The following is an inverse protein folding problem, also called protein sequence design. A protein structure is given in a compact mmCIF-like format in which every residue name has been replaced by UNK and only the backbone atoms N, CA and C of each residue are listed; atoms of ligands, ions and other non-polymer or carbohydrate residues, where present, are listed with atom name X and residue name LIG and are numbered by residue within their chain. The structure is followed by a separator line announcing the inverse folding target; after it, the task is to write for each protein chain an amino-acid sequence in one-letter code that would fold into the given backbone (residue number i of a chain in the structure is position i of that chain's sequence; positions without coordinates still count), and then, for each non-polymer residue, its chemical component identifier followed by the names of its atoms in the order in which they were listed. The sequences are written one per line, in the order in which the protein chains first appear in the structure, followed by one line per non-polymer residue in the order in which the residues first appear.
data_IF_999750016724
#
_entry.id   IF_999750016724
#
_cell.length_a   1.000
_cell.length_b   1.000
_cell.length_c   1.000
_cell.angle_alpha   90.00
_cell.angle_beta   90.00
_cell.angle_gamma   90.00
#
_symmetry.space_group_name_H-M   'P 1'
#
loop_
_entity.id
_entity.type
_entity.pdbx_description
1 polymer ?
#
# COMPACT_ATOMS: atom_id res chain seq x y z
N UNK A 1 -0.47 28.75 -29.75
CA UNK A 1 -1.45 28.46 -31.17
C UNK A 1 -2.74 28.71 -29.89
N UNK A 2 -3.71 29.38 -29.77
CA UNK A 2 -4.51 29.55 -28.57
C UNK A 2 -5.78 28.82 -28.69
N UNK A 3 -6.26 27.88 -28.11
CA UNK A 3 -7.22 27.09 -28.13
C UNK A 3 -8.27 27.86 -27.79
N UNK A 4 -9.18 28.04 -29.07
CA UNK A 4 -10.18 28.81 -28.48
C UNK A 4 -11.44 28.15 -27.67
N UNK A 5 -10.99 27.44 -26.49
CA UNK A 5 -11.48 26.58 -25.41
C UNK A 5 -10.90 27.17 -24.35
N UNK A 6 -9.94 27.86 -24.32
CA UNK A 6 -9.47 28.38 -22.97
C UNK A 6 -9.96 29.27 -22.17
N UNK A 7 -10.65 29.27 -21.25
CA UNK A 7 -10.95 30.75 -20.63
C UNK A 7 -9.78 31.07 -19.52
N UNK A 8 -9.64 32.41 -18.87
CA UNK A 8 -8.95 32.97 -18.25
C UNK A 8 -9.41 32.22 -16.73
N UNK A 9 -8.12 31.54 -16.65
CA UNK A 9 -8.36 30.63 -15.23
C UNK A 9 -8.15 29.81 -15.31
N UNK A 10 -8.34 28.63 -16.57
CA UNK A 10 -7.39 27.18 -16.36
C UNK A 10 -6.46 26.99 -16.47
N UNK A 11 -6.04 26.13 -15.52
CA UNK A 11 -4.10 25.52 -15.89
C UNK A 11 -4.13 25.04 -16.73
N UNK A 12 -2.91 25.47 -17.56
CA UNK A 12 -2.53 24.84 -18.76
C UNK A 12 -1.78 23.83 -18.48
N UNK A 13 -2.59 22.58 -19.02
CA UNK A 13 -1.38 21.10 -18.61
C UNK A 13 -0.79 20.76 -19.99
N UNK A 14 0.33 21.17 -19.36
CA UNK A 14 1.53 20.82 -20.39
C UNK A 14 1.41 19.46 -20.54
N UNK A 15 1.23 18.97 -22.49
CA UNK A 15 1.45 17.76 -22.69
C UNK A 15 2.70 17.09 -22.59
N UNK A 16 3.03 15.99 -21.77
CA UNK A 16 4.26 15.48 -21.96
C UNK A 16 4.66 14.39 -22.87
N UNK A 17 5.97 14.75 -23.85
CA UNK A 17 5.86 14.19 -25.17
C UNK A 17 6.43 12.68 -24.70
N UNK A 18 5.87 11.92 -25.31
CA UNK A 18 6.23 10.30 -25.07
C UNK A 18 7.28 10.16 -26.83
N UNK A 19 8.36 10.38 -26.54
CA UNK A 19 8.97 9.06 -27.74
C UNK A 19 10.40 8.73 -27.32
N UNK A 20 10.94 8.14 -28.90
CA UNK A 20 9.94 7.38 -29.53
C UNK A 20 10.13 5.88 -29.90
N UNK A 21 9.37 5.36 -30.75
CA UNK A 21 9.36 4.05 -31.39
C UNK A 21 10.56 3.35 -32.38
N UNK A 22 10.57 2.31 -32.31
CA UNK A 22 10.83 1.12 -33.10
C UNK A 22 12.54 0.99 -33.45
N UNK A 23 13.13 0.13 -33.48
CA UNK A 23 14.38 -0.60 -33.72
C UNK A 23 13.79 -1.82 -34.72
N UNK A 24 14.77 -1.78 -36.06
CA UNK A 24 14.02 -2.93 -36.75
C UNK A 24 15.24 -4.31 -36.59
N UNK A 25 14.16 -5.28 -36.08
CA UNK A 25 15.28 -6.70 -36.12
C UNK A 25 14.32 -7.34 -35.25
N UNK A 26 13.26 -8.38 -35.95
CA UNK A 26 13.51 -9.49 -35.81
C UNK A 26 11.91 -10.70 -36.61
N UNK A 27 11.90 -10.30 -38.43
CA UNK A 27 10.83 -11.21 -39.01
C UNK A 27 11.51 -12.71 -38.38
N UNK A 28 10.46 -13.51 -38.02
CA UNK A 28 11.12 -14.68 -38.63
C UNK A 28 11.06 -15.74 -36.97
N UNK A 29 10.16 -16.08 -36.29
CA UNK A 29 10.37 -17.53 -35.99
C UNK A 29 8.91 -18.19 -36.05
N UNK A 30 8.69 -19.16 -36.68
CA UNK A 30 7.64 -20.26 -36.76
C UNK A 30 7.62 -21.31 -35.82
N UNK A 31 7.12 -21.02 -35.11
CA UNK A 31 7.30 -22.40 -34.27
C UNK A 31 7.98 -22.60 -32.65
N UNK A 32 7.41 -22.19 -31.76
CA UNK A 32 8.44 -22.52 -30.15
C UNK A 32 7.14 -22.35 -29.01
N UNK A 33 6.64 -23.36 -28.47
CA UNK A 33 6.08 -23.89 -27.50
C UNK A 33 6.69 -22.86 -26.55
N UNK A 34 6.36 -21.99 -25.57
CA UNK A 34 6.94 -21.18 -24.66
C UNK A 34 6.38 -20.13 -23.63
N UNK A 35 5.58 -20.80 -22.86
CA UNK A 35 5.43 -20.47 -21.43
C UNK A 35 5.43 -18.71 -21.06
N UNK A 36 4.50 -17.86 -21.24
CA UNK A 36 4.01 -17.66 -19.64
C UNK A 36 2.26 -16.88 -20.25
N UNK A 37 1.45 -17.04 -19.71
CA UNK A 37 -0.38 -16.37 -19.46
C UNK A 37 0.10 -15.09 -18.69
N UNK A 38 0.57 -14.01 -19.91
CA UNK A 38 -0.07 -12.60 -19.23
C UNK A 38 -1.73 -12.58 -19.43
N UNK A 39 -1.87 -12.65 -17.81
CA UNK A 39 -3.54 -12.26 -18.08
C UNK A 39 -3.72 -11.67 -18.40
N UNK A 40 -4.67 -11.44 -19.37
CA UNK A 40 -5.18 -10.43 -19.96
C UNK A 40 -6.42 -9.25 -19.54
N UNK A 41 -5.35 -8.02 -19.64
CA UNK A 41 -5.99 -7.47 -18.85
C UNK A 41 -7.53 -6.62 -19.27
N UNK A 42 -8.55 -6.49 -18.42
CA UNK A 42 -9.92 -6.46 -19.42
C UNK A 42 -9.46 -5.27 -20.07
N UNK A 43 -10.55 -4.83 -21.21
CA UNK A 43 -10.07 -3.81 -22.02
C UNK A 43 -10.34 -2.86 -21.63
N UNK A 44 -11.30 -2.58 -20.79
CA UNK A 44 -10.99 -0.71 -20.08
C UNK A 44 -9.45 -0.50 -19.30
N UNK A 45 -8.60 -1.79 -19.01
CA UNK A 45 -7.33 -1.09 -18.64
C UNK A 45 -6.33 -1.61 -19.58
N UNK A 46 -6.60 -2.16 -20.91
CA UNK A 46 -6.40 -1.95 -22.08
C UNK A 46 -5.74 -0.54 -22.28
N UNK A 47 -4.18 0.13 -22.69
CA UNK A 47 -4.29 1.37 -23.04
C UNK A 47 -4.13 2.50 -22.16
N UNK A 48 -4.60 1.85 -20.91
CA UNK A 48 -4.46 3.35 -19.42
C UNK A 48 -2.88 3.36 -19.36
N UNK A 49 -2.34 4.65 -19.45
CA UNK A 49 -0.87 4.31 -19.05
C UNK A 49 -0.72 3.80 -17.72
N UNK A 50 0.50 2.93 -18.05
CA UNK A 50 0.74 2.20 -16.32
C UNK A 50 1.44 3.18 -15.10
N UNK A 51 0.03 3.54 -15.10
CA UNK A 51 0.33 4.52 -13.37
C UNK A 51 1.21 4.12 -12.49
N UNK A 52 1.68 2.96 -12.43
CA UNK A 52 2.84 2.35 -11.41
C UNK A 52 4.16 2.56 -12.09
N UNK A 53 4.67 3.53 -11.91
CA UNK A 53 6.25 4.18 -11.76
C UNK A 53 6.38 2.84 -11.25
N UNK A 54 7.59 1.53 -11.61
CA UNK A 54 7.97 0.34 -11.18
C UNK A 54 8.46 0.52 -9.86
N UNK A 55 7.95 -0.18 -8.97
CA UNK A 55 8.71 0.49 -7.20
C UNK A 55 10.29 -0.21 -7.41
N UNK A 56 11.24 0.29 -7.19
CA UNK A 56 12.30 -0.15 -7.16
C UNK A 56 13.35 -0.91 -6.45
N UNK A 57 12.43 -0.82 -5.17
CA UNK A 57 12.81 -1.40 -3.67
C UNK A 57 11.69 -1.89 -3.20
N UNK A 58 10.54 -2.98 -3.27
CA UNK A 58 9.43 -3.20 -2.95
C UNK A 58 10.32 -3.63 -1.12
N UNK A 59 9.16 -3.68 -0.65
CA UNK A 59 9.07 -4.72 0.69
C UNK A 59 8.57 -5.69 0.70
N UNK A 60 9.43 -6.81 1.44
CA UNK A 60 8.79 -8.21 1.25
C UNK A 60 7.21 -8.17 1.59
N UNK A 61 6.63 -7.54 2.60
CA UNK A 61 5.21 -7.82 3.22
C UNK A 61 4.44 -7.15 1.66
N UNK A 62 4.99 -6.56 0.98
CA UNK A 62 4.39 -5.89 0.11
C UNK A 62 2.83 -6.47 -1.23
N UNK A 63 3.82 -7.68 -1.23
CA UNK A 63 2.98 -8.59 -1.90
C UNK A 63 1.82 -9.78 -1.03
N UNK A 64 2.16 -9.85 0.27
CA UNK A 64 1.32 -10.45 1.15
C UNK A 64 0.42 -9.91 2.03
N UNK A 65 0.85 -8.07 1.95
CA UNK A 65 -0.39 -7.58 2.71
C UNK A 65 -1.65 -7.36 2.86
N UNK A 66 -2.56 -7.56 1.78
CA UNK A 66 -3.73 -8.14 1.94
C UNK A 66 -4.30 -9.42 2.80
N UNK A 67 -3.31 -10.47 2.06
CA UNK A 67 -3.84 -11.69 2.90
C UNK A 67 -3.15 -11.68 4.19
N UNK A 68 -2.51 -10.56 4.86
CA UNK A 68 -2.33 -10.60 6.41
C UNK A 68 -3.30 -9.71 6.77
N UNK A 69 -3.38 -8.55 6.15
CA UNK A 69 -4.88 -7.73 6.77
C UNK A 69 -5.88 -8.40 6.83
N UNK A 70 -6.48 -9.36 5.73
CA UNK A 70 -7.85 -10.11 6.20
C UNK A 70 -7.70 -10.70 7.51
N UNK A 71 -6.57 -11.60 7.51
CA UNK A 71 -6.48 -12.48 8.86
C UNK A 71 -6.69 -11.28 10.41
N UNK A 72 -5.68 -10.29 10.27
CA UNK A 72 -6.08 -9.28 11.25
C UNK A 72 -7.58 -8.92 11.56
N UNK A 73 -8.10 -8.27 10.37
CA UNK A 73 -9.58 -8.14 10.48
C UNK A 73 -10.47 -9.09 10.89
N UNK A 74 -10.48 -10.43 10.35
CA UNK A 74 -11.61 -11.83 10.94
C UNK A 74 -10.99 -11.60 12.10
N UNK A 75 -9.90 -11.76 12.97
CA UNK A 75 -9.40 -11.67 14.07
C UNK A 75 -10.17 -10.87 15.09
N UNK A 76 -10.14 -9.47 14.68
CA UNK A 76 -10.49 -8.31 14.94
C UNK A 76 -11.56 -8.24 15.44
N UNK A 77 -12.43 -8.59 14.18
CA UNK A 77 -14.40 -8.79 14.19
C UNK A 77 -15.18 -9.93 15.02
N UNK A 78 -14.06 -11.20 15.22
CA UNK A 78 -14.67 -11.85 16.44
C UNK A 78 -14.58 -11.17 17.75
N UNK A 79 -12.63 -10.54 18.03
CA UNK A 79 -12.82 -10.39 19.13
C UNK A 79 -13.91 -8.97 19.71
N UNK A 80 -14.08 -7.99 19.05
CA UNK A 80 -15.29 -7.23 19.22
C UNK A 80 -16.44 -7.79 19.30
N UNK A 81 -16.87 -8.33 18.52
CA UNK A 81 -17.96 -8.98 18.28
C UNK A 81 -18.25 -10.03 19.97
N UNK A 82 -16.82 -10.83 20.10
CA UNK A 82 -17.49 -11.58 21.27
C UNK A 82 -17.90 -10.49 22.77
N UNK A 83 -16.57 -8.87 22.56
CA UNK A 83 -16.93 -8.07 23.61
C UNK A 83 -18.08 -7.59 23.87
N UNK A 84 -18.82 -7.44 22.59
CA UNK A 84 -20.09 -7.09 22.52
C UNK A 84 -21.19 -7.84 22.86
N UNK A 85 -21.19 -8.99 22.80
CA UNK A 85 -22.23 -10.13 23.75
C UNK A 85 -21.48 -10.78 24.98
N UNK A 86 -20.95 -9.69 25.64
CA UNK A 86 -20.45 -9.57 27.19
C UNK A 86 -19.33 -10.83 27.60
N UNK A 87 -18.69 -10.82 26.52
CA UNK A 87 -17.65 -11.81 26.72
C UNK A 87 -16.53 -10.66 27.37
N UNK A 88 -15.83 -11.08 28.73
CA UNK A 88 -14.70 -10.37 29.22
C UNK A 88 -13.39 -10.47 28.51
N UNK A 89 -12.50 -9.50 28.93
CA UNK A 89 -11.22 -9.61 28.35
C UNK A 89 -10.32 -10.49 28.95
N UNK A 90 -10.61 -11.38 29.69
CA UNK A 90 -9.89 -12.30 30.28
C UNK A 90 -10.58 -13.73 29.04
N UNK A 91 -11.23 -13.64 28.20
CA UNK A 91 -11.65 -14.73 27.61
C UNK A 91 -10.48 -15.83 27.27
N UNK A 92 -10.72 -16.44 26.52
CA UNK A 92 -9.72 -17.22 26.06
C UNK A 92 -9.81 -17.03 24.38
N UNK A 93 -10.95 -17.17 24.18
CA UNK A 93 -11.01 -16.44 22.32
C UNK A 93 -10.87 -14.73 22.20
N UNK A 94 -10.78 -13.92 23.00
CA UNK A 94 -10.45 -12.97 23.01
C UNK A 94 -8.88 -12.94 22.84
N UNK A 95 -8.20 -13.07 23.97
CA UNK A 95 -6.94 -13.36 24.32
C UNK A 95 -6.31 -13.97 22.94
N UNK A 96 -6.61 -15.43 22.29
CA UNK A 96 -6.22 -16.31 21.06
C UNK A 96 -6.33 -14.58 19.98
N UNK A 97 -7.78 -14.31 19.76
CA UNK A 97 -7.37 -13.27 18.48
C UNK A 97 -6.71 -11.90 18.89
N UNK A 98 -6.09 -11.93 19.57
CA UNK A 98 -5.20 -10.78 19.81
C UNK A 98 -4.11 -11.24 20.13
N UNK A 99 -3.77 -12.47 20.32
CA UNK A 99 -2.12 -13.00 20.14
C UNK A 99 -1.74 -13.47 18.77
N UNK A 100 -2.46 -13.78 17.81
CA UNK A 100 -2.90 -14.07 16.21
C UNK A 100 -2.93 -12.48 15.86
N UNK A 101 -3.07 -11.27 15.66
CA UNK A 101 -3.73 -10.52 15.53
C UNK A 101 -2.88 -9.33 15.81
N UNK A 102 -2.34 -9.52 16.69
CA UNK A 102 -1.43 -8.52 17.24
C UNK A 102 0.15 -8.53 16.44
N UNK A 103 0.36 -9.22 16.43
CA UNK A 103 2.08 -9.81 15.68
C UNK A 103 1.81 -9.53 14.23
N UNK A 104 0.91 -9.43 13.66
CA UNK A 104 0.33 -9.75 12.06
C UNK A 104 0.38 -8.04 12.18
N UNK A 105 -0.35 -7.15 12.31
CA UNK A 105 -0.72 -6.08 12.31
C UNK A 105 0.53 -4.96 12.66
N UNK A 106 1.35 -5.57 13.82
CA UNK A 106 2.28 -4.78 14.08
C UNK A 106 3.49 -5.12 12.81
N UNK A 107 3.80 -5.68 12.63
CA UNK A 107 4.52 -6.28 11.18
C UNK A 107 3.76 -5.58 9.53
N UNK A 108 2.64 -5.36 9.38
CA UNK A 108 2.11 -4.80 8.63
C UNK A 108 2.18 -3.37 8.58
N UNK A 109 1.97 -2.78 9.89
CA UNK A 109 1.95 -1.38 10.42
C UNK A 109 3.25 -0.94 10.04
N UNK A 110 4.70 -1.96 10.38
CA UNK A 110 6.04 -1.69 10.78
C UNK A 110 6.22 -1.63 9.18
N UNK A 111 6.16 -2.19 8.14
CA UNK A 111 6.53 -2.07 6.52
C UNK A 111 5.93 -0.89 6.09
N UNK A 112 4.40 -0.68 6.47
CA UNK A 112 4.05 0.83 5.99
C UNK A 112 4.82 2.17 6.10
N UNK A 113 5.33 2.02 7.41
CA UNK A 113 5.95 3.13 8.56
C UNK A 113 7.27 3.39 7.14
N UNK A 114 8.16 1.98 7.10
CA UNK A 114 9.40 1.99 6.38
C UNK A 114 9.47 2.37 5.11
N UNK A 115 8.01 1.89 4.44
CA UNK A 115 7.81 2.97 3.20
C UNK A 115 7.37 4.48 2.95
N UNK A 116 6.63 4.62 4.40
CA UNK A 116 6.48 6.05 4.42
C UNK A 116 7.68 7.03 4.45
N UNK A 117 8.40 6.74 5.39
CA UNK A 117 9.76 7.21 5.73
C UNK A 117 10.97 7.26 4.94
N UNK A 118 10.97 5.96 3.76
CA UNK A 118 11.67 6.17 2.82
C UNK A 118 11.38 6.85 1.29
N UNK A 119 10.16 7.61 1.50
CA UNK A 119 9.09 8.58 0.73
C UNK A 119 9.27 9.86 0.96
N UNK A 120 9.00 9.86 2.74
CA UNK A 120 9.33 11.01 3.39
C UNK A 120 10.88 11.84 2.73
N UNK A 121 12.05 11.12 2.80
CA UNK A 121 13.26 11.44 2.52
C UNK A 121 13.35 11.56 1.07
N UNK A 122 13.26 10.97 -0.11
CA UNK A 122 12.97 10.99 -1.34
C UNK A 122 12.18 12.68 -1.15
N UNK A 123 11.42 13.13 -1.07
CA UNK A 123 10.67 14.48 -0.98
C UNK A 123 11.47 15.42 -0.28
N UNK A 124 12.25 15.18 0.61
CA UNK A 124 13.36 16.06 1.54
C UNK A 124 13.76 17.52 0.80
N UNK A 125 14.88 16.84 -0.54
CA UNK A 125 15.01 18.10 -1.42
C UNK A 125 14.73 18.32 -2.53
N UNK A 126 12.93 17.67 -2.64
CA UNK A 126 12.46 18.32 -3.73
C UNK A 126 11.36 19.57 -2.76
N UNK A 127 11.09 18.84 -1.59
CA UNK A 127 9.71 19.94 -1.56
C UNK A 127 9.93 19.90 -0.01
N UNK A 128 10.53 20.52 0.85
CA UNK A 128 10.31 20.14 2.63
C UNK A 128 9.01 20.24 2.94
N UNK A 129 7.82 20.62 3.05
CA UNK A 129 6.50 20.60 3.66
C UNK A 129 6.08 19.25 2.77
N UNK A 130 6.18 19.14 1.97
CA UNK A 130 5.72 17.59 1.42
C UNK A 130 6.60 16.43 2.33
N UNK A 131 7.78 16.17 2.62
CA UNK A 131 8.89 15.60 3.33
C UNK A 131 7.80 15.58 4.71
N UNK A 132 8.48 16.91 5.40
CA UNK A 132 7.62 16.83 6.67
C UNK A 132 6.55 16.73 6.96
N UNK A 133 5.47 17.09 6.05
CA UNK A 133 4.02 15.94 6.52
C UNK A 133 4.16 14.29 6.23
N UNK A 134 5.32 13.92 5.69
CA UNK A 134 5.02 12.62 5.98
C UNK A 134 5.71 11.74 6.88
N UNK A 135 6.69 12.55 7.18
CA UNK A 135 7.32 12.22 8.95
C UNK A 135 6.48 12.63 10.09
N UNK A 136 5.54 13.42 9.69
CA UNK A 136 4.57 13.80 10.80
C UNK A 136 3.56 12.61 11.05
N UNK A 137 3.73 11.73 9.47
CA UNK A 137 2.61 10.30 9.56
C UNK A 137 3.51 9.62 9.89
N UNK A 138 4.81 9.62 9.85
CA UNK A 138 5.42 8.14 10.57
C UNK A 138 5.66 8.54 12.07
N UNK A 139 5.75 9.82 12.31
CA UNK A 139 5.88 9.96 14.10
C UNK A 139 4.05 9.46 14.47
N UNK A 140 3.26 10.09 14.49
CA UNK A 140 1.71 9.45 14.50
C UNK A 140 1.61 8.13 14.39
N UNK A 141 1.92 7.43 13.60
CA UNK A 141 1.94 5.78 13.24
C UNK A 141 3.05 5.37 14.08
N UNK A 142 3.71 5.77 14.52
CA UNK A 142 5.07 4.87 15.66
C UNK A 142 4.08 5.25 16.87
N UNK A 143 3.49 6.62 17.59
CA UNK A 143 2.86 6.36 18.73
C UNK A 143 1.22 5.47 18.86
N UNK A 144 0.56 5.94 17.82
CA UNK A 144 -0.14 4.41 17.15
C UNK A 144 0.35 3.15 17.00
N UNK A 145 1.18 2.77 16.74
CA UNK A 145 1.60 1.48 17.34
C UNK A 145 2.09 1.34 18.51
N UNK A 146 2.80 1.76 19.39
CA UNK A 146 3.41 2.20 20.55
C UNK A 146 2.24 1.71 21.50
N UNK A 147 1.01 2.60 20.86
CA UNK A 147 -0.49 2.39 21.58
C UNK A 147 -0.99 1.07 21.81
N UNK A 148 -1.03 0.37 20.44
CA UNK A 148 -1.56 -0.83 19.86
C UNK A 148 -1.12 -1.69 20.57
N UNK A 149 0.37 -1.80 20.80
CA UNK A 149 0.98 -2.66 21.37
C UNK A 149 1.03 -2.99 22.88
N UNK A 150 0.64 -1.33 23.70
CA UNK A 150 0.63 -1.49 24.61
C UNK A 150 -1.08 -1.80 25.29
N UNK A 151 -2.19 -1.95 24.08
CA UNK A 151 -3.28 -1.97 24.70
C UNK A 151 -3.29 -4.02 24.54
N UNK A 152 -2.58 -4.68 23.54
CA UNK A 152 -2.42 -5.56 23.35
C UNK A 152 -1.92 -6.45 24.45
N UNK A 153 -0.89 -5.73 24.84
CA UNK A 153 -0.29 -6.49 26.14
C UNK A 153 -1.38 -6.44 27.34
N UNK A 154 -2.19 -5.04 27.61
CA UNK A 154 -2.95 -4.78 28.85
C UNK A 154 -4.19 -6.17 28.61
N UNK A 155 -4.43 -6.10 27.57
CA UNK A 155 -5.47 -7.63 27.28
C UNK A 155 -5.28 -9.17 27.48
N UNK A 156 -3.99 -9.17 27.21
CA UNK A 156 -3.38 -10.60 27.52
C UNK A 156 -2.78 -10.56 29.00
N UNK A 157 -2.43 -9.60 29.78
CA UNK A 157 -2.51 -9.70 31.26
C UNK A 157 -3.47 -9.77 31.89
N UNK A 158 -4.53 -9.06 32.10
CA UNK A 158 -5.90 -9.15 31.74
C UNK A 158 -6.67 -10.26 32.69
#
# INVERSE_FOLDING_TARGET
MDDERWEPGMPVLDRQAVGPTSGPGSALDPGGHGRRSSTALPPSLQGMPQRSVPEVAPTPLQRHYINLSVIVLICGAIAITALELGASLGSPLVKLCVAVATPLLVLTTMDAILRIWRSAWAWMPVNRGRGAFRLAWVAVSLVGLAALVGGAVVVLLA
#
